data_IF_304802395043
#
_entry.id   IF_304802395043
#
_cell.length_a   1.000
_cell.length_b   1.000
_cell.length_c   1.000
_cell.angle_alpha   90.00
_cell.angle_beta   90.00
_cell.angle_gamma   90.00
#
_symmetry.space_group_name_H-M   'P 1'
#
loop_
_entity.id
_entity.type
_entity.pdbx_description
1 polymer ?
#
# COMPACT_ATOMS: atom_id res chain seq x y z
N UNK A 1 25.11 8.65 40.55
CA UNK A 1 23.43 8.82 40.79
C UNK A 1 22.70 9.41 39.57
N UNK A 2 22.45 8.38 38.84
CA UNK A 2 20.85 8.55 38.26
C UNK A 2 20.81 9.45 36.93
N UNK A 3 19.84 9.16 35.89
CA UNK A 3 19.50 7.58 35.32
C UNK A 3 18.74 8.12 33.80
N UNK A 4 19.00 6.71 33.85
CA UNK A 4 18.50 6.26 31.82
C UNK A 4 16.94 7.05 32.00
N UNK A 5 17.05 7.21 30.62
CA UNK A 5 15.68 7.83 29.99
C UNK A 5 15.71 6.94 28.25
N UNK A 6 14.51 5.90 28.11
CA UNK A 6 14.46 4.42 27.27
C UNK A 6 14.64 5.22 25.76
N UNK A 7 15.04 4.53 24.95
CA UNK A 7 15.32 4.96 23.46
C UNK A 7 14.01 3.37 23.30
N UNK A 8 12.79 3.61 23.41
CA UNK A 8 11.76 3.00 22.89
C UNK A 8 11.03 3.99 22.58
N UNK A 9 9.76 3.87 20.77
CA UNK A 9 8.80 4.57 20.65
C UNK A 9 9.63 5.82 20.07
N UNK A 10 10.79 6.24 19.36
CA UNK A 10 10.81 7.68 18.83
C UNK A 10 11.17 6.74 17.03
N UNK A 11 9.57 6.58 16.85
CA UNK A 11 9.98 6.25 15.08
C UNK A 11 9.92 7.34 14.34
N UNK A 12 11.30 7.61 14.20
CA UNK A 12 11.77 8.87 12.92
C UNK A 12 11.14 8.59 12.10
N UNK A 13 10.23 10.12 12.12
CA UNK A 13 9.87 10.09 10.26
C UNK A 13 11.11 11.31 9.72
N UNK A 14 11.64 10.63 9.24
CA UNK A 14 13.07 10.32 8.11
C UNK A 14 12.46 11.29 7.12
N UNK A 15 11.95 12.47 6.54
CA UNK A 15 11.27 13.07 5.33
C UNK A 15 12.98 12.84 4.62
N UNK A 16 13.22 12.31 3.87
CA UNK A 16 14.17 12.12 2.45
C UNK A 16 13.48 12.83 1.29
N UNK A 17 14.36 13.77 1.29
CA UNK A 17 14.16 14.93 0.06
C UNK A 17 14.67 14.18 -1.24
N UNK A 18 13.96 14.11 -2.39
CA UNK A 18 14.03 13.80 -3.55
C UNK A 18 15.41 13.48 -4.16
N UNK A 19 15.43 12.24 -5.18
CA UNK A 19 16.32 11.92 -6.38
C UNK A 19 15.17 11.45 -7.54
N UNK A 20 15.14 11.79 -8.21
CA UNK A 20 13.84 11.78 -9.27
C UNK A 20 13.73 10.26 -9.81
N UNK A 21 14.60 9.22 -9.83
CA UNK A 21 14.94 7.83 -10.86
C UNK A 21 14.29 6.72 -9.39
N UNK A 22 14.67 6.36 -7.96
CA UNK A 22 15.16 5.81 -7.25
C UNK A 22 14.27 5.96 -6.00
N UNK A 23 13.75 7.07 -5.93
CA UNK A 23 13.01 7.31 -4.45
C UNK A 23 11.58 7.09 -4.47
N UNK A 24 10.71 6.92 -5.48
CA UNK A 24 9.47 6.48 -5.62
C UNK A 24 9.20 4.97 -5.21
N UNK A 25 10.03 3.83 -5.53
CA UNK A 25 10.08 2.32 -5.56
C UNK A 25 9.96 2.37 -4.22
N UNK A 26 10.98 3.15 -3.58
CA UNK A 26 11.51 2.39 -2.37
C UNK A 26 10.29 2.82 -1.02
N UNK A 27 9.79 4.21 -1.59
CA UNK A 27 8.73 5.48 -0.87
C UNK A 27 7.25 4.05 -1.02
N UNK A 28 7.32 3.54 -1.89
CA UNK A 28 5.93 2.48 -2.35
C UNK A 28 5.87 1.00 -1.51
N UNK A 29 7.06 0.53 -1.41
CA UNK A 29 7.11 -0.76 -0.78
C UNK A 29 7.25 -0.26 0.53
N UNK A 30 7.83 1.03 1.32
CA UNK A 30 7.80 1.33 2.40
C UNK A 30 5.98 2.14 3.13
N UNK A 31 5.45 1.92 2.03
CA UNK A 31 3.78 2.54 2.17
C UNK A 31 2.91 1.09 1.97
N UNK A 32 3.21 0.46 1.51
CA UNK A 32 2.59 -1.05 1.84
C UNK A 32 2.66 -1.80 2.77
N UNK A 33 4.22 -2.08 3.40
CA UNK A 33 4.83 -2.08 4.51
C UNK A 33 3.95 -1.37 5.89
N UNK A 34 4.38 -0.18 5.78
CA UNK A 34 4.00 0.91 7.28
C UNK A 34 1.90 0.40 7.47
N UNK A 35 1.55 0.21 6.38
CA UNK A 35 -0.03 -0.13 6.43
C UNK A 35 -0.13 -1.46 6.65
N UNK A 36 0.35 -2.74 6.54
CA UNK A 36 0.68 -4.05 6.86
C UNK A 36 1.03 -3.92 8.42
N UNK A 37 2.08 -3.64 8.81
CA UNK A 37 2.58 -3.56 10.02
C UNK A 37 1.43 -3.03 10.84
N UNK A 38 1.13 -1.82 10.89
CA UNK A 38 -0.15 -1.06 11.39
C UNK A 38 -1.32 -1.89 11.66
N UNK A 39 -1.79 -2.74 10.36
CA UNK A 39 -2.98 -3.13 10.41
C UNK A 39 -2.92 -4.39 11.39
N UNK A 40 -1.76 -5.11 10.94
CA UNK A 40 -1.31 -6.17 12.18
C UNK A 40 -1.09 -5.71 13.52
N UNK A 41 -0.50 -4.93 13.74
CA UNK A 41 -0.70 -4.51 15.64
C UNK A 41 -1.75 -4.04 15.99
N UNK A 42 -2.94 -3.71 14.80
CA UNK A 42 -4.18 -3.55 15.78
C UNK A 42 -5.40 -4.42 15.77
N UNK A 43 -4.47 -5.76 14.89
CA UNK A 43 -5.13 -6.97 14.88
C UNK A 43 -4.76 -8.10 16.64
N UNK A 44 -4.10 -7.73 16.70
CA UNK A 44 -3.24 -8.06 17.54
C UNK A 44 -3.34 -7.22 18.95
N UNK A 45 -4.13 -5.70 19.02
CA UNK A 45 -4.89 -5.73 20.34
C UNK A 45 -6.88 -6.10 19.73
N UNK A 46 -7.08 -6.50 20.50
CA UNK A 46 -8.57 -7.13 20.98
C UNK A 46 -9.35 -5.88 21.03
N UNK A 47 -10.19 -6.12 20.50
CA UNK A 47 -11.90 -5.06 20.69
C UNK A 47 -11.89 -3.65 20.58
N UNK A 48 -12.76 -2.66 21.59
CA UNK A 48 -12.89 -1.41 21.45
C UNK A 48 -11.60 -0.84 21.44
N UNK A 49 -10.20 -0.93 22.15
CA UNK A 49 -9.00 -0.64 21.86
C UNK A 49 -8.31 -0.16 20.51
N UNK A 50 -8.87 -1.28 20.23
CA UNK A 50 -8.40 -1.48 18.14
C UNK A 50 -9.11 -0.72 17.36
N UNK A 51 -10.50 -0.57 17.60
CA UNK A 51 -11.88 0.26 16.99
C UNK A 51 -11.68 1.78 17.55
N UNK A 52 -10.56 2.29 18.82
CA UNK A 52 -10.61 3.45 19.24
C UNK A 52 -9.74 4.12 18.58
N UNK A 53 -8.22 3.41 17.77
CA UNK A 53 -7.94 3.74 16.52
C UNK A 53 -8.06 3.57 15.10
N UNK A 54 -9.47 3.44 15.01
CA UNK A 54 -9.51 3.41 13.19
C UNK A 54 -9.50 4.53 12.81
N UNK A 55 -9.78 5.97 13.16
CA UNK A 55 -9.44 6.80 12.43
C UNK A 55 -8.15 7.02 11.69
N UNK A 56 -7.53 6.56 12.98
CA UNK A 56 -5.75 6.81 12.32
C UNK A 56 -5.41 5.74 11.57
N UNK A 57 -5.72 4.49 11.53
CA UNK A 57 -6.34 3.32 10.85
C UNK A 57 -6.38 3.73 9.53
N UNK A 58 -6.96 4.50 9.55
CA UNK A 58 -8.32 4.59 7.70
C UNK A 58 -7.37 5.83 7.21
N UNK A 59 -6.82 7.09 8.03
CA UNK A 59 -6.02 8.03 7.38
C UNK A 59 -4.42 7.88 6.77
N UNK A 60 -3.68 6.33 7.27
CA UNK A 60 -2.95 6.23 7.03
C UNK A 60 -2.79 4.86 5.67
N UNK A 61 -3.80 4.53 5.96
CA UNK A 61 -4.29 3.18 4.93
C UNK A 61 -4.43 4.30 3.42
N UNK A 62 -5.27 5.38 4.01
CA UNK A 62 -5.52 6.15 2.75
C UNK A 62 -4.30 7.49 2.10
N UNK A 63 -3.18 6.95 3.06
CA UNK A 63 -2.13 8.13 2.28
C UNK A 63 -1.12 6.77 1.75
N UNK A 64 -1.26 5.91 1.97
CA UNK A 64 -0.49 4.81 1.46
C UNK A 64 -1.54 4.19 -0.14
N UNK A 65 -2.36 4.14 0.05
CA UNK A 65 -3.07 4.31 -0.99
C UNK A 65 -2.75 5.26 -2.12
N UNK A 66 -2.79 6.28 -2.01
CA UNK A 66 -2.21 7.44 -2.89
C UNK A 66 -1.01 7.54 -3.35
N UNK A 67 0.13 6.85 -2.22
CA UNK A 67 1.54 6.29 -2.83
C UNK A 67 1.41 5.67 -3.72
N UNK A 68 0.38 4.25 -3.67
CA UNK A 68 0.34 3.29 -4.28
C UNK A 68 -0.12 3.69 -5.86
N UNK A 69 -1.13 4.64 -5.93
CA UNK A 69 -1.82 5.45 -7.11
C UNK A 69 -0.30 5.70 -8.08
N UNK A 70 0.42 6.39 -7.03
CA UNK A 70 1.30 7.05 -7.96
C UNK A 70 1.88 6.43 -8.46
N UNK A 71 2.20 5.40 -7.63
CA UNK A 71 2.92 3.57 -8.08
C UNK A 71 3.00 3.16 -9.35
N UNK A 72 1.49 3.13 -9.50
CA UNK A 72 0.77 2.29 -11.06
C UNK A 72 0.87 3.26 -11.81
N UNK A 73 0.66 4.75 -11.46
CA UNK A 73 0.77 5.67 -12.75
C UNK A 73 2.07 5.80 -13.27
N UNK A 74 3.24 5.49 -12.04
CA UNK A 74 4.66 5.73 -12.88
C UNK A 74 5.03 4.32 -13.63
N UNK A 75 4.65 3.01 -13.17
CA UNK A 75 4.76 1.98 -13.78
C UNK A 75 3.87 1.98 -15.33
N UNK A 76 2.59 2.90 -15.04
CA UNK A 76 2.03 3.01 -16.74
C UNK A 76 3.06 3.80 -17.25
N UNK A 77 3.62 4.78 -17.23
CA UNK A 77 4.47 5.36 -17.77
C UNK A 77 5.61 5.27 -18.17
N UNK A 78 6.47 4.08 -17.74
CA UNK A 78 7.35 3.33 -18.36
C UNK A 78 7.26 2.19 -19.42
N UNK A 79 5.61 1.60 -18.89
CA UNK A 79 5.46 0.81 -20.22
C UNK A 79 4.80 1.41 -21.27
N UNK A 80 4.36 2.75 -21.20
CA UNK A 80 4.43 3.40 -22.46
C UNK A 80 5.29 4.18 -23.32
N UNK A 81 6.74 4.54 -22.31
CA UNK A 81 8.03 4.54 -23.12
C UNK A 81 8.97 2.97 -23.90
N UNK A 82 8.04 2.15 -23.00
CA UNK A 82 8.99 1.00 -23.64
C UNK A 82 7.77 0.43 -24.80
N UNK A 83 6.72 0.86 -25.03
CA UNK A 83 5.68 0.68 -26.18
C UNK A 83 6.15 -0.03 -27.53
N UNK A 84 6.79 0.92 -27.86
CA UNK A 84 7.23 0.67 -29.19
C UNK A 84 8.03 -0.56 -29.35
N UNK A 85 9.04 -0.72 -28.40
CA UNK A 85 9.96 -2.28 -28.60
C UNK A 85 9.36 -3.34 -28.06
N UNK A 86 8.01 -2.99 -27.43
CA UNK A 86 7.19 -4.76 -27.16
C UNK A 86 6.61 -5.08 -27.74
N UNK A 87 6.86 -6.35 -28.27
CA UNK A 87 6.05 -7.18 -29.45
C UNK A 87 4.48 -7.23 -28.90
N UNK A 88 3.90 -8.01 -30.25
CA UNK A 88 2.38 -8.13 -28.96
C UNK A 88 2.29 -8.34 -28.42
N UNK A 89 2.64 -9.65 -27.88
CA UNK A 89 1.88 -10.40 -26.79
C UNK A 89 2.10 -9.62 -25.91
N UNK A 90 3.94 -8.84 -25.48
CA UNK A 90 3.75 -8.05 -24.58
C UNK A 90 3.24 -6.76 -24.19
N UNK A 91 2.41 -6.59 -25.35
CA UNK A 91 1.41 -5.22 -25.26
C UNK A 91 0.08 -5.60 -24.49
N UNK A 92 -0.53 -7.12 -24.63
CA UNK A 92 -1.69 -7.45 -24.50
C UNK A 92 -1.26 -8.15 -23.28
N UNK A 93 -0.46 -8.75 -22.60
CA UNK A 93 -0.13 -8.44 -21.41
C UNK A 93 0.15 -7.39 -20.28
N UNK A 94 0.88 -6.43 -20.56
CA UNK A 94 0.97 -5.11 -20.37
C UNK A 94 -0.27 -4.09 -19.97
N UNK A 95 -1.13 -4.49 -21.10
CA UNK A 95 -2.69 -4.05 -20.88
C UNK A 95 -3.50 -4.94 -19.80
N UNK A 96 -3.32 -6.16 -19.67
CA UNK A 96 -4.33 -6.88 -19.12
C UNK A 96 -3.85 -6.88 -17.45
N UNK A 97 -2.43 -7.02 -17.26
CA UNK A 97 -1.91 -6.39 -15.97
C UNK A 97 -2.44 -4.65 -15.20
N UNK A 98 -2.49 -4.00 -16.39
CA UNK A 98 -2.99 -2.58 -15.99
C UNK A 98 -4.52 -2.45 -15.34
N UNK A 99 -4.56 -3.12 -16.26
CA UNK A 99 -6.36 -3.44 -16.05
C UNK A 99 -6.73 -4.06 -15.10
N UNK A 100 -5.97 -5.06 -14.40
CA UNK A 100 -6.13 -5.79 -13.22
C UNK A 100 -6.00 -4.78 -12.14
N UNK A 101 -4.74 -4.51 -12.12
CA UNK A 101 -4.19 -3.10 -11.41
C UNK A 101 -5.36 -2.50 -10.88
N UNK A 102 -6.03 -1.71 -11.66
CA UNK A 102 -6.96 -0.79 -11.69
C UNK A 102 -8.32 -1.66 -11.20
N UNK A 103 -8.92 -2.57 -11.23
CA UNK A 103 -9.54 -3.19 -10.53
C UNK A 103 -9.13 -3.24 -9.32
N UNK A 104 -8.12 -4.43 -8.82
CA UNK A 104 -7.89 -4.48 -7.25
C UNK A 104 -7.51 -2.74 -6.87
N UNK A 105 -7.25 -2.02 -7.39
CA UNK A 105 -7.20 -0.34 -6.45
C UNK A 105 -8.62 -0.06 -6.36
N UNK A 106 -9.44 -0.35 -7.14
CA UNK A 106 -10.77 0.17 -7.09
C UNK A 106 -11.55 -0.72 -5.47
N UNK A 107 -11.34 -2.12 -5.51
CA UNK A 107 -11.25 -3.10 -4.36
C UNK A 107 -11.12 -2.78 -3.26
N UNK A 108 -9.56 -2.16 -3.20
CA UNK A 108 -8.66 -1.93 -1.97
C UNK A 108 -9.90 -0.29 -1.32
N UNK A 109 -9.89 0.52 -2.09
CA UNK A 109 -11.01 2.10 -1.80
C UNK A 109 -12.03 1.50 -1.36
N UNK A 110 -12.80 0.07 -2.11
CA UNK A 110 -14.22 -0.21 -1.39
C UNK A 110 -14.29 -0.66 0.16
N UNK A 111 -13.21 -1.45 -0.17
CA UNK A 111 -12.83 -2.62 1.59
C UNK A 111 -12.20 -1.18 2.57
N UNK A 112 -11.60 -0.17 1.97
CA UNK A 112 -11.32 0.75 3.11
C UNK A 112 -12.39 1.49 3.77
N UNK A 113 -13.74 1.71 2.31
CA UNK A 113 -14.65 2.60 2.61
C UNK A 113 -15.64 1.54 3.96
N UNK A 114 -15.35 0.27 3.22
CA UNK A 114 -16.59 -0.38 4.43
C UNK A 114 -15.99 -0.98 5.72
N UNK A 115 -14.51 -0.80 6.12
CA UNK A 115 -14.15 -0.50 7.30
C UNK A 115 -13.80 0.13 7.88
N UNK A 116 -13.96 1.68 7.11
CA UNK A 116 -14.38 3.54 7.82
C UNK A 116 -15.47 2.90 8.79
N UNK A 117 -16.50 2.94 8.01
CA UNK A 117 -17.96 2.51 8.57
C UNK A 117 -18.66 1.72 9.21
N UNK A 118 -17.45 0.46 9.46
CA UNK A 118 -17.65 -1.03 10.13
C UNK A 118 -17.88 -0.01 11.50
N UNK A 119 -18.94 -1.41 12.33
CA UNK A 119 -19.60 -1.29 13.78
C UNK A 119 -18.15 -1.95 14.66
N UNK A 120 -18.14 -1.94 15.64
CA UNK A 120 -17.16 -2.38 16.91
C UNK A 120 -16.55 -3.71 16.48
N UNK A 121 -18.04 -4.43 16.70
CA UNK A 121 -18.59 -6.07 16.45
C UNK A 121 -17.92 -6.12 14.86
N UNK A 122 -18.15 -5.79 13.63
CA UNK A 122 -17.79 -5.68 12.38
C UNK A 122 -16.45 -5.70 12.41
N UNK A 123 -15.99 -4.77 12.87
CA UNK A 123 -14.44 -4.17 12.77
C UNK A 123 -12.90 -4.78 12.51
N UNK A 124 -13.04 -6.19 13.42
CA UNK A 124 -12.03 -7.40 12.88
C UNK A 124 -12.10 -8.14 11.50
N UNK A 125 -13.46 -8.38 10.96
CA UNK A 125 -13.79 -8.55 10.31
C UNK A 125 -13.48 -8.03 8.42
N UNK A 126 -13.92 -6.67 8.57
CA UNK A 126 -13.62 -5.77 7.55
C UNK A 126 -12.17 -4.57 7.33
N UNK A 127 -11.50 -5.38 8.71
CA UNK A 127 -10.15 -5.22 8.92
C UNK A 127 -9.11 -6.46 7.98
N UNK A 128 -9.60 -7.32 8.36
CA UNK A 128 -9.55 -8.48 7.36
C UNK A 128 -9.39 -8.48 6.22
N UNK A 129 -10.40 -8.01 5.90
CA UNK A 129 -10.97 -7.98 3.62
C UNK A 129 -10.08 -6.39 3.77
N UNK A 130 -10.17 -5.72 4.08
CA UNK A 130 -9.08 -4.50 3.53
C UNK A 130 -7.78 -4.93 3.84
N UNK A 131 -7.45 -6.00 4.68
CA UNK A 131 -5.88 -6.13 4.74
C UNK A 131 -5.26 -7.16 3.57
N UNK A 132 -6.39 -8.21 2.90
CA UNK A 132 -6.22 -8.69 2.30
C UNK A 132 -6.28 -8.56 1.18
N UNK A 133 -7.39 -7.52 0.73
CA UNK A 133 -6.85 -6.72 -0.59
C UNK A 133 -6.18 -5.76 -0.72
N UNK A 134 -5.50 -5.21 -0.02
CA UNK A 134 -4.43 -4.83 0.09
C UNK A 134 -3.11 -5.43 -0.26
N UNK A 135 -3.27 -6.25 0.27
CA UNK A 135 -2.06 -7.77 0.27
C UNK A 135 -2.01 -7.83 -1.27
N UNK A 136 -3.38 -8.42 -1.77
CA UNK A 136 -3.33 -8.81 -2.88
C UNK A 136 -2.80 -7.80 -4.16
N UNK A 137 -3.17 -6.13 -4.23
CA UNK A 137 -2.51 -5.22 -4.61
C UNK A 137 -1.06 -4.83 -5.25
N UNK A 138 -0.96 -5.03 -3.69
CA UNK A 138 0.63 -5.00 -3.29
C UNK A 138 1.68 -6.41 -4.22
N UNK A 139 1.09 -7.34 -4.24
CA UNK A 139 1.84 -8.69 -4.74
C UNK A 139 1.58 -8.39 -6.20
N UNK A 140 0.18 -8.05 -6.84
CA UNK A 140 0.21 -8.03 -8.22
C UNK A 140 0.98 -6.86 -8.96
N UNK A 141 1.03 -5.47 -8.14
CA UNK A 141 1.75 -3.81 -8.42
C UNK A 141 3.27 -4.72 -8.45
N UNK A 142 4.25 -5.66 -7.83
CA UNK A 142 5.22 -6.21 -7.64
C UNK A 142 5.56 -7.08 -8.89
N UNK A 143 4.62 -7.95 -8.96
CA UNK A 143 4.66 -8.80 -10.06
C UNK A 143 4.91 -8.05 -11.66
N UNK A 144 3.75 -7.38 -11.44
CA UNK A 144 3.69 -6.38 -13.11
C UNK A 144 5.03 -5.18 -13.11
N UNK A 145 5.37 -4.53 -11.61
CA UNK A 145 7.10 -4.33 -11.83
C UNK A 145 8.16 -4.79 -12.45
N UNK A 146 7.90 -6.43 -11.98
CA UNK A 146 9.37 -7.04 -12.56
C UNK A 146 9.19 -7.45 -13.90
N UNK A 147 7.96 -7.24 -13.94
CA UNK A 147 7.68 -8.07 -15.52
C UNK A 147 7.88 -6.70 -16.22
N UNK A 148 7.57 -5.37 -16.14
CA UNK A 148 7.73 -4.42 -16.81
C UNK A 148 8.76 -3.23 -17.09
N UNK A 149 9.24 -3.48 -15.97
CA UNK A 149 10.51 -2.28 -15.09
C UNK A 149 11.47 -3.46 -14.25
N UNK A 150 12.43 -3.99 -14.94
CA UNK A 150 13.18 -4.89 -13.89
C UNK A 150 14.42 -4.11 -13.92
N UNK A 151 14.24 -3.23 -14.16
CA UNK A 151 15.82 -2.32 -13.69
C UNK A 151 16.19 -1.60 -12.46
#
# INVERSE_FOLDING_TARGET
>A
MTKWMNLKNAAAMTLILATAGTMTNAYAQTSFEDVKTEAQALVEVTGDYAYAKRDELVAKSRASLKNIDASILDLEARIRNNWASMDDAAKAKAKAEMAALRQLRIKVAEDLAGLRYSTADAWTDMKGGFSDSFDVLRNSWVKAKSEFDPS
#
